data_IF_511810992680
#
_entry.id   IF_511810992680
#
_cell.length_a   1.000
_cell.length_b   1.000
_cell.length_c   1.000
_cell.angle_alpha   90.00
_cell.angle_beta   90.00
_cell.angle_gamma   90.00
#
_symmetry.space_group_name_H-M   'P 1'
#
loop_
_entity.id
_entity.type
_entity.pdbx_description
1 polymer ?
#
# COMPACT_ATOMS: atom_id res chain seq x y z
N UNK A 1 38.00 63.62 38.93
CA UNK A 1 36.95 63.58 38.19
C UNK A 1 37.34 61.95 37.86
N UNK A 2 36.29 60.80 38.01
CA UNK A 2 36.81 59.51 37.74
C UNK A 2 35.93 59.03 36.43
N UNK A 3 36.60 58.66 35.98
CA UNK A 3 35.81 57.86 34.29
C UNK A 3 35.70 56.40 34.78
N UNK A 4 34.52 56.07 34.98
CA UNK A 4 33.85 54.91 34.27
C UNK A 4 33.60 54.55 32.99
N UNK A 5 34.67 52.96 32.47
CA UNK A 5 34.49 52.69 31.46
C UNK A 5 33.71 51.38 31.59
N UNK A 6 32.32 51.51 30.88
CA UNK A 6 31.54 50.58 30.90
C UNK A 6 31.84 49.62 29.54
N UNK A 7 32.18 48.30 30.25
CA UNK A 7 32.72 46.96 29.08
C UNK A 7 30.77 46.32 28.64
N UNK A 8 30.80 46.63 27.60
CA UNK A 8 29.22 45.34 27.54
C UNK A 8 29.94 44.27 26.70
N UNK A 9 29.90 43.02 27.94
CA UNK A 9 29.35 42.24 27.24
C UNK A 9 28.56 41.36 26.29
N UNK A 10 28.78 41.28 25.10
CA UNK A 10 28.42 40.68 23.74
C UNK A 10 28.38 39.17 24.06
N UNK A 11 27.22 38.49 24.87
CA UNK A 11 26.93 36.96 24.68
C UNK A 11 26.26 36.52 23.23
N UNK A 12 27.22 36.24 22.83
CA UNK A 12 27.04 35.63 21.53
C UNK A 12 26.19 33.95 22.00
N UNK A 13 24.89 33.84 21.80
CA UNK A 13 24.25 32.40 21.99
C UNK A 13 24.40 32.01 20.55
N UNK A 14 25.37 31.22 19.82
CA UNK A 14 25.52 30.60 19.51
C UNK A 14 23.92 29.33 19.67
N UNK A 15 22.76 29.81 18.87
CA UNK A 15 21.89 28.40 18.67
C UNK A 15 21.89 27.54 17.65
N UNK A 16 22.42 26.12 18.63
CA UNK A 16 22.60 25.00 17.79
C UNK A 16 21.36 24.75 17.27
N UNK A 17 21.50 25.07 15.87
CA UNK A 17 20.41 24.25 15.06
C UNK A 17 20.15 23.06 14.96
N UNK A 18 19.63 22.48 16.04
CA UNK A 18 19.84 20.91 15.44
C UNK A 18 19.03 20.77 14.20
N UNK A 19 19.81 20.50 12.72
CA UNK A 19 19.19 20.08 11.43
C UNK A 19 18.36 18.95 11.93
N UNK A 20 17.13 19.39 11.46
CA UNK A 20 16.12 18.06 11.49
C UNK A 20 16.90 17.57 10.24
N UNK A 21 16.93 15.96 10.71
CA UNK A 21 17.44 14.62 9.42
C UNK A 21 16.22 14.68 8.85
N UNK A 22 16.60 15.65 7.63
CA UNK A 22 15.96 15.51 6.50
C UNK A 22 15.89 14.36 5.26
N UNK A 23 16.44 13.36 5.55
CA UNK A 23 16.66 11.80 4.90
C UNK A 23 15.13 11.58 4.16
N UNK A 24 15.39 10.90 3.45
CA UNK A 24 13.87 10.08 3.05
C UNK A 24 14.10 9.00 3.95
N UNK A 25 12.56 8.15 4.22
CA UNK A 25 12.16 7.47 5.00
C UNK A 25 11.36 6.32 4.12
N UNK A 26 11.43 4.76 4.18
CA UNK A 26 10.71 4.16 3.78
C UNK A 26 9.52 4.28 4.74
N UNK A 27 8.16 4.44 4.20
CA UNK A 27 7.07 4.64 5.51
C UNK A 27 6.43 3.56 5.54
N UNK A 28 6.47 2.72 4.67
CA UNK A 28 6.00 1.17 4.68
C UNK A 28 5.98 0.15 3.60
N UNK A 29 5.86 -0.90 3.70
CA UNK A 29 5.80 -1.50 2.14
C UNK A 29 4.72 -2.55 2.47
N UNK A 30 3.85 -2.54 1.49
CA UNK A 30 2.36 -3.15 1.25
C UNK A 30 2.75 -4.37 0.13
N UNK A 31 1.69 -5.66 0.61
CA UNK A 31 0.81 -5.38 1.80
C UNK A 31 1.35 -5.24 3.13
N UNK A 32 0.83 -5.21 4.36
CA UNK A 32 1.36 -5.08 5.43
C UNK A 32 1.74 -6.02 6.61
N UNK A 33 0.25 -7.15 6.04
CA UNK A 33 0.40 -8.49 6.77
C UNK A 33 2.09 -9.30 6.82
N UNK A 34 2.16 -10.02 7.71
CA UNK A 34 2.69 -11.21 7.74
C UNK A 34 2.75 -12.48 7.24
N UNK A 35 1.69 -12.46 6.55
CA UNK A 35 1.20 -13.95 6.01
C UNK A 35 0.94 -13.34 4.32
N UNK A 36 1.78 -13.62 3.25
CA UNK A 36 1.46 -13.20 1.91
C UNK A 36 0.98 -14.59 1.11
N UNK A 37 0.35 -14.74 0.21
CA UNK A 37 0.20 -15.67 -0.91
C UNK A 37 0.89 -15.86 -2.11
N UNK A 38 1.38 -17.01 -2.37
CA UNK A 38 2.20 -17.52 -3.09
C UNK A 38 2.63 -16.81 -4.80
N UNK A 39 0.56 -16.29 -4.78
CA UNK A 39 0.51 -16.00 -6.32
C UNK A 39 0.21 -14.48 -5.87
N UNK A 40 0.56 -13.43 -4.83
CA UNK A 40 1.02 -12.21 -4.91
C UNK A 40 1.44 -11.48 -6.08
N UNK A 41 0.85 -10.76 -6.35
CA UNK A 41 1.59 -9.98 -7.74
C UNK A 41 2.29 -8.64 -7.55
N UNK A 42 2.01 -7.96 -6.36
CA UNK A 42 2.15 -6.53 -6.17
C UNK A 42 3.00 -6.43 -4.77
N UNK A 43 3.74 -5.57 -4.56
CA UNK A 43 4.31 -4.71 -3.73
C UNK A 43 4.15 -3.53 -3.65
N UNK A 44 4.08 -2.27 -2.93
CA UNK A 44 4.08 -0.98 -3.01
C UNK A 44 5.14 -0.76 -1.75
N UNK A 45 6.16 0.26 -2.11
CA UNK A 45 7.09 1.03 -1.27
C UNK A 45 6.68 2.51 -1.36
N UNK A 46 6.32 2.63 0.23
CA UNK A 46 5.86 4.12 -0.09
C UNK A 46 6.69 5.16 1.14
N UNK A 47 7.25 6.01 0.58
CA UNK A 47 8.38 7.12 1.12
C UNK A 47 8.00 8.29 1.67
N UNK A 48 8.98 8.74 2.32
CA UNK A 48 8.16 9.86 3.61
C UNK A 48 8.43 11.30 2.15
N UNK A 49 8.89 11.22 1.23
CA UNK A 49 9.52 12.52 0.34
C UNK A 49 9.24 11.49 -1.05
N UNK A 50 9.45 12.30 -2.12
CA UNK A 50 9.67 12.13 -3.70
C UNK A 50 11.54 11.71 -3.44
N UNK A 51 11.48 10.14 -4.38
CA UNK A 51 12.39 10.03 -4.75
C UNK A 51 13.27 10.00 -6.46
N UNK A 52 14.69 10.17 -5.97
CA UNK A 52 14.64 10.29 -7.75
C UNK A 52 15.48 9.29 -8.75
N UNK A 53 15.35 8.25 -7.81
CA UNK A 53 15.87 6.65 -8.17
C UNK A 53 15.27 6.50 -9.64
N UNK A 54 15.71 5.86 -10.59
CA UNK A 54 15.63 5.35 -11.94
C UNK A 54 15.90 3.99 -11.92
N UNK A 55 16.00 2.55 -11.98
CA UNK A 55 16.29 1.39 -11.19
C UNK A 55 16.06 1.06 -9.91
N UNK A 56 15.55 1.36 -9.28
CA UNK A 56 14.68 0.95 -7.96
C UNK A 56 15.19 -0.69 -7.61
N UNK A 57 14.53 -1.50 -8.19
CA UNK A 57 15.29 -2.71 -8.22
C UNK A 57 17.11 -3.41 -7.69
N UNK A 58 17.71 -2.07 -8.43
CA UNK A 58 19.03 -2.08 -7.81
C UNK A 58 18.86 -2.13 -6.20
N UNK A 59 18.13 -1.40 -5.67
CA UNK A 59 18.05 -1.14 -4.60
C UNK A 59 17.22 -2.26 -3.33
N UNK A 60 16.70 -3.26 -4.15
CA UNK A 60 15.71 -3.73 -3.37
C UNK A 60 16.61 -5.25 -3.63
N UNK A 61 16.80 -5.99 -2.30
CA UNK A 61 17.26 -7.23 -2.26
C UNK A 61 16.03 -8.28 -1.62
N UNK A 62 15.79 -9.33 -1.47
CA UNK A 62 15.05 -10.60 -1.11
C UNK A 62 15.83 -11.42 -0.84
N UNK A 63 15.87 -12.01 0.31
CA UNK A 63 16.47 -13.00 0.68
C UNK A 63 15.67 -14.08 1.36
N UNK A 64 16.17 -15.13 1.62
CA UNK A 64 15.02 -16.53 2.04
C UNK A 64 15.75 -16.12 3.46
N UNK A 65 15.11 -17.46 4.13
CA UNK A 65 16.01 -17.72 5.53
C UNK A 65 16.82 -17.75 6.19
N UNK A 66 17.43 -18.21 5.17
CA UNK A 66 19.15 -18.70 5.25
C UNK A 66 20.07 -17.18 4.93
N UNK A 67 19.31 -16.43 4.41
CA UNK A 67 20.15 -14.89 4.03
C UNK A 67 20.57 -14.91 2.68
N UNK A 68 19.48 -16.24 1.69
CA UNK A 68 20.40 -16.24 0.32
C UNK A 68 19.84 -15.02 0.05
N UNK A 69 20.19 -14.38 -1.29
CA UNK A 69 19.23 -13.36 -2.03
C UNK A 69 18.57 -14.06 -3.25
N UNK A 70 17.49 -14.41 -3.47
CA UNK A 70 16.29 -14.65 -4.06
C UNK A 70 16.66 -13.92 -5.59
N UNK A 71 17.10 -13.93 -6.66
CA UNK A 71 16.84 -13.04 -7.86
C UNK A 71 15.74 -13.85 -8.92
N UNK A 72 15.22 -12.91 -10.05
CA UNK A 72 14.47 -13.40 -10.78
C UNK A 72 12.91 -13.04 -10.31
N UNK A 73 12.73 -12.48 -8.97
CA UNK A 73 11.18 -12.12 -8.72
C UNK A 73 10.44 -11.15 -9.13
N UNK A 74 11.06 -10.55 -9.15
CA UNK A 74 10.13 -8.93 -9.66
C UNK A 74 10.51 -8.84 -11.08
N UNK A 75 9.80 -8.25 -11.80
CA UNK A 75 9.40 -7.67 -13.48
C UNK A 75 10.28 -6.74 -13.43
N UNK A 76 11.14 -7.18 -14.26
CA UNK A 76 12.52 -5.84 -14.93
C UNK A 76 11.70 -5.46 -15.86
N UNK A 77 10.68 -3.93 -15.64
CA UNK A 77 10.36 -3.26 -16.74
C UNK A 77 10.98 -2.51 -17.28
N UNK A 78 11.17 -1.99 -18.40
CA UNK A 78 11.84 -0.53 -19.07
C UNK A 78 10.73 0.69 -18.10
N UNK A 79 9.75 0.63 -17.80
CA UNK A 79 9.30 2.03 -16.93
C UNK A 79 8.58 1.24 -15.23
N UNK A 80 9.66 1.82 -14.71
CA UNK A 80 9.06 1.44 -13.22
C UNK A 80 7.87 2.35 -12.97
N UNK A 81 6.78 1.81 -11.98
CA UNK A 81 5.67 2.17 -11.70
C UNK A 81 5.56 2.46 -10.67
N UNK A 82 6.11 4.31 -10.19
CA UNK A 82 5.77 5.63 -9.78
C UNK A 82 4.62 5.95 -9.74
N UNK A 83 4.43 6.39 -8.54
CA UNK A 83 2.87 7.45 -8.55
C UNK A 83 3.20 8.69 -9.23
N UNK A 84 2.38 9.87 -9.23
CA UNK A 84 2.58 11.44 -9.86
C UNK A 84 3.32 11.65 -8.82
N UNK A 85 3.65 11.60 -7.91
CA UNK A 85 4.82 12.70 -6.98
C UNK A 85 5.98 12.21 -6.76
N UNK A 86 6.31 10.96 -6.88
CA UNK A 86 7.42 9.77 -6.75
C UNK A 86 7.61 9.71 -5.64
N UNK A 87 6.29 9.15 -4.65
CA UNK A 87 6.14 8.70 -3.05
C UNK A 87 5.95 7.34 -2.78
N UNK A 88 5.47 6.34 -3.85
CA UNK A 88 5.16 5.45 -3.80
C UNK A 88 5.55 4.82 -5.29
N UNK A 89 6.55 3.46 -5.29
CA UNK A 89 6.36 2.86 -6.45
C UNK A 89 5.97 1.33 -6.19
N UNK A 90 5.71 0.55 -7.40
CA UNK A 90 4.84 -0.72 -7.43
C UNK A 90 6.27 -1.70 -7.80
N UNK A 91 6.54 -2.56 -7.41
CA UNK A 91 7.11 -3.75 -7.72
C UNK A 91 6.43 -5.04 -8.08
N UNK A 92 5.79 -5.01 -9.58
CA UNK A 92 5.64 -6.61 -10.30
C UNK A 92 6.34 -7.68 -9.75
N UNK A 93 5.79 -8.88 -8.83
CA UNK A 93 6.45 -10.14 -8.67
C UNK A 93 6.22 -10.70 -10.40
N UNK A 94 7.05 -11.31 -10.92
CA UNK A 94 7.06 -11.55 -12.08
C UNK A 94 5.72 -12.29 -12.77
N UNK A 95 4.81 -11.57 -13.73
CA UNK A 95 3.59 -12.61 -14.22
C UNK A 95 3.41 -14.11 -14.67
N UNK A 96 4.64 -14.46 -14.88
CA UNK A 96 4.86 -15.30 -15.63
C UNK A 96 4.92 -16.50 -14.62
N UNK A 97 5.80 -16.30 -13.76
CA UNK A 97 5.86 -17.04 -12.38
C UNK A 97 4.64 -17.20 -11.33
N UNK A 98 3.54 -15.71 -11.54
CA UNK A 98 2.24 -15.89 -10.77
C UNK A 98 1.16 -16.46 -11.45
N UNK A 99 1.12 -16.46 -12.77
CA UNK A 99 -0.17 -17.68 -13.32
C UNK A 99 0.30 -18.85 -13.80
N UNK A 100 -0.65 -19.90 -13.28
CA UNK A 100 -0.52 -21.34 -13.70
C UNK A 100 -0.36 -21.49 -15.32
N UNK A 101 0.67 -22.64 -15.51
CA UNK A 101 0.64 -22.93 -17.04
C UNK A 101 1.51 -22.04 -17.91
N UNK A 102 1.66 -21.16 -17.35
CA UNK A 102 2.79 -19.95 -18.45
C UNK A 102 4.09 -20.96 -18.11
N UNK A 103 5.24 -20.39 -19.00
CA UNK A 103 6.42 -21.13 -19.41
C UNK A 103 7.24 -20.82 -18.26
N UNK A 104 7.06 -19.70 -17.48
CA UNK A 104 8.26 -19.60 -16.10
C UNK A 104 7.59 -20.34 -15.32
N UNK A 105 6.36 -20.38 -14.83
CA UNK A 105 5.59 -20.88 -13.72
C UNK A 105 6.31 -22.21 -13.94
N UNK A 106 6.18 -22.54 -15.39
CA UNK A 106 6.30 -24.59 -15.47
C UNK A 106 7.85 -24.60 -15.17
N UNK A 107 8.78 -24.26 -15.26
CA UNK A 107 10.09 -24.20 -15.20
C UNK A 107 10.98 -23.77 -14.54
N UNK A 108 10.13 -22.71 -14.01
CA UNK A 108 10.92 -22.03 -12.48
C UNK A 108 10.01 -21.99 -11.07
N UNK A 109 8.76 -22.70 -11.02
CA UNK A 109 8.00 -22.61 -10.68
C UNK A 109 7.43 -20.85 -9.68
N UNK A 110 6.46 -21.22 -8.90
CA UNK A 110 6.32 -20.11 -8.24
C UNK A 110 7.86 -19.09 -7.49
N UNK A 111 7.62 -17.87 -7.27
CA UNK A 111 8.07 -16.77 -6.93
C UNK A 111 8.60 -17.10 -5.78
N UNK A 112 7.73 -17.99 -4.43
CA UNK A 112 7.95 -17.78 -3.63
C UNK A 112 7.56 -19.38 -3.04
N UNK A 113 7.73 -19.88 -2.03
CA UNK A 113 7.60 -21.18 -1.65
C UNK A 113 6.77 -21.70 -0.01
N UNK A 114 5.51 -22.15 -0.26
CA UNK A 114 5.00 -22.39 0.78
C UNK A 114 5.51 -22.78 2.09
N UNK A 115 5.37 -21.89 3.15
CA UNK A 115 5.60 -22.24 4.36
C UNK A 115 7.09 -21.37 4.78
N UNK A 116 7.95 -20.99 2.99
CA UNK A 116 8.73 -20.26 4.19
C UNK A 116 9.08 -18.61 3.94
N UNK A 117 10.11 -17.95 4.92
CA UNK A 117 9.79 -16.79 5.00
C UNK A 117 10.93 -16.43 4.32
N UNK A 118 10.64 -14.73 4.07
CA UNK A 118 11.06 -14.03 2.88
C UNK A 118 11.75 -12.67 3.90
N UNK A 119 12.66 -12.50 3.25
CA UNK A 119 12.76 -10.74 3.87
C UNK A 119 13.40 -9.91 2.69
N UNK A 120 12.19 -8.81 2.22
CA UNK A 120 12.77 -7.72 1.33
C UNK A 120 13.21 -6.53 2.09
N UNK A 121 14.42 -6.17 1.64
CA UNK A 121 15.10 -5.11 2.04
C UNK A 121 14.93 -4.06 0.92
N UNK A 122 14.37 -2.74 1.74
CA UNK A 122 14.86 -1.77 0.35
C UNK A 122 16.41 -0.85 1.16
N UNK A 123 17.86 -1.18 0.36
CA UNK A 123 18.46 -0.41 0.60
C UNK A 123 18.76 1.03 0.81
N UNK A 124 19.56 1.57 2.18
CA UNK A 124 19.41 3.10 2.36
C UNK A 124 20.29 3.70 1.59
N UNK A 125 21.00 3.23 0.31
CA UNK A 125 22.05 4.03 -0.62
C UNK A 125 20.71 4.44 -1.28
N UNK A 126 19.59 4.06 -1.44
CA UNK A 126 18.41 4.92 -2.21
C UNK A 126 18.72 6.50 -2.13
N UNK A 127 18.14 7.28 -2.98
CA UNK A 127 18.44 8.94 -2.74
C UNK A 127 17.17 9.58 -3.09
N UNK A 128 16.92 10.63 -2.38
CA UNK A 128 16.41 11.75 -2.99
C UNK A 128 16.63 12.90 -4.11
N UNK A 129 15.84 13.54 -4.12
CA UNK A 129 16.22 14.75 -5.43
C UNK A 129 16.99 15.63 -5.11
N UNK A 130 17.06 15.99 -3.53
CA UNK A 130 18.62 16.70 -2.79
C UNK A 130 19.54 15.28 -2.87
N UNK A 131 19.78 14.48 -3.27
CA UNK A 131 21.34 13.65 -3.03
C UNK A 131 21.31 13.27 -1.85
N UNK A 132 20.09 13.18 -0.98
CA UNK A 132 20.01 12.39 0.44
C UNK A 132 19.26 11.34 0.52
N UNK A 133 20.43 10.25 1.08
CA UNK A 133 20.03 8.82 1.21
C UNK A 133 19.36 8.83 2.10
N UNK A 134 18.65 7.49 2.11
CA UNK A 134 17.55 7.12 2.99
C UNK A 134 18.33 7.02 4.59
N UNK A 135 17.51 7.23 5.69
CA UNK A 135 18.21 7.14 6.91
C UNK A 135 18.92 5.61 6.93
N UNK A 136 18.32 4.76 6.70
CA UNK A 136 18.68 3.66 7.36
C UNK A 136 18.04 2.60 6.85
N UNK A 137 18.47 1.05 6.06
CA UNK A 137 17.75 0.04 5.45
C UNK A 137 16.24 -0.38 6.27
N UNK A 138 15.40 -0.41 5.23
CA UNK A 138 13.98 -0.74 5.57
C UNK A 138 13.80 -2.07 4.90
N UNK A 139 13.55 -3.02 6.07
CA UNK A 139 12.80 -4.35 6.05
C UNK A 139 11.56 -4.95 6.43
N UNK A 140 10.99 -5.46 5.17
CA UNK A 140 9.82 -6.07 5.77
C UNK A 140 10.06 -7.66 5.45
N UNK A 141 10.04 -8.70 6.85
CA UNK A 141 9.96 -9.64 6.80
C UNK A 141 8.22 -10.60 6.14
N UNK A 142 8.06 -11.92 6.14
CA UNK A 142 6.90 -12.29 5.80
C UNK A 142 6.96 -14.10 5.23
N UNK A 143 5.48 -14.72 5.63
CA UNK A 143 6.07 -15.86 5.77
C UNK A 143 4.86 -16.34 4.29
N UNK A 144 5.56 -16.92 3.41
CA UNK A 144 4.82 -17.23 2.08
C UNK A 144 3.59 -18.29 2.19
N UNK A 145 2.72 -18.38 2.02
CA UNK A 145 0.77 -18.91 2.70
C UNK A 145 0.62 -19.67 1.41
N UNK A 146 -0.13 -20.56 1.21
CA UNK A 146 -0.86 -21.04 0.09
C UNK A 146 -1.75 -20.25 -0.61
N UNK A 147 -1.95 -20.59 -2.28
CA UNK A 147 -2.33 -19.36 -2.90
C UNK A 147 -3.41 -19.21 -2.61
N UNK A 148 -4.20 -17.98 -3.04
CA UNK A 148 -5.88 -17.68 -2.71
C UNK A 148 -6.31 -17.51 -3.86
N UNK A 149 -7.08 -18.46 -4.04
CA UNK A 149 -8.04 -18.05 -5.15
C UNK A 149 -9.27 -17.84 -5.12
N UNK A 150 -9.69 -17.26 -4.02
CA UNK A 150 -11.10 -16.80 -3.45
C UNK A 150 -10.94 -14.94 -3.92
N UNK A 151 -12.32 -15.09 -4.66
CA UNK A 151 -12.61 -13.51 -4.53
C UNK A 151 -13.34 -12.71 -3.53
N UNK A 152 -13.23 -11.47 -3.17
CA UNK A 152 -13.61 -10.92 -2.31
C UNK A 152 -15.07 -10.61 -2.10
N UNK A 153 -15.62 -10.86 -1.15
CA UNK A 153 -17.13 -11.02 -1.21
C UNK A 153 -17.77 -9.89 0.02
N UNK A 154 -18.28 -8.80 -1.01
CA UNK A 154 -18.82 -8.09 -0.48
C UNK A 154 -19.77 -7.84 0.27
N UNK A 155 -20.66 -8.98 0.38
CA UNK A 155 -21.56 -9.40 1.15
C UNK A 155 -21.33 -9.80 2.41
N UNK A 156 -20.05 -10.03 2.71
CA UNK A 156 -19.40 -11.00 3.79
C UNK A 156 -18.97 -8.99 4.77
N UNK A 157 -18.59 -8.48 4.19
CA UNK A 157 -18.49 -6.98 4.99
C UNK A 157 -18.77 -6.61 6.28
N UNK A 158 -18.64 -6.20 7.21
CA UNK A 158 -18.67 -5.86 8.19
C UNK A 158 -18.54 -4.06 8.10
N UNK A 159 -20.11 -3.11 8.38
CA UNK A 159 -19.84 -1.57 8.32
C UNK A 159 -20.22 -1.03 9.57
N UNK A 160 -19.61 -0.29 10.29
CA UNK A 160 -18.91 0.23 11.13
C UNK A 160 -19.95 1.64 11.12
N UNK A 161 -20.72 2.21 11.13
CA UNK A 161 -21.87 3.04 10.53
C UNK A 161 -21.34 4.48 11.90
N UNK A 162 -20.87 5.72 11.79
CA UNK A 162 -20.96 6.68 12.94
C UNK A 162 -21.73 7.42 12.92
N UNK A 163 -22.08 8.25 13.47
CA UNK A 163 -23.07 9.04 14.56
C UNK A 163 -22.77 10.32 13.52
N UNK A 164 -24.28 10.81 13.59
CA UNK A 164 -24.98 12.12 13.02
C UNK A 164 -23.71 13.31 13.45
N UNK A 165 -23.95 14.33 12.82
CA UNK A 165 -23.29 15.22 13.33
C UNK A 165 -21.47 15.25 13.76
N UNK A 166 -20.54 13.91 13.59
CA UNK A 166 -19.97 13.68 14.01
C UNK A 166 -18.63 14.14 12.69
N UNK A 167 -17.30 14.01 12.81
CA UNK A 167 -16.46 13.34 12.29
C UNK A 167 -15.75 11.91 12.51
N UNK A 168 -16.58 11.21 13.28
CA UNK A 168 -16.62 9.68 13.20
C UNK A 168 -15.97 8.71 11.82
N UNK A 169 -14.97 7.93 12.13
CA UNK A 169 -14.59 7.46 11.36
C UNK A 169 -15.66 6.28 10.71
N UNK A 170 -15.84 6.22 9.42
CA UNK A 170 -16.74 4.54 8.74
C UNK A 170 -15.31 3.81 9.00
N UNK A 171 -16.08 2.53 9.29
CA UNK A 171 -15.02 1.61 9.06
C UNK A 171 -15.71 0.18 8.22
N UNK A 172 -14.55 -0.40 7.59
CA UNK A 172 -15.40 -1.98 6.81
C UNK A 172 -14.41 -2.41 7.21
N UNK A 173 -15.11 -3.48 8.10
CA UNK A 173 -14.21 -5.03 7.79
C UNK A 173 -14.28 -6.08 6.94
N UNK A 174 -13.10 -6.36 6.50
CA UNK A 174 -13.16 -6.99 5.34
C UNK A 174 -13.21 -8.42 5.49
N UNK A 175 -13.66 -9.65 5.07
CA UNK A 175 -13.62 -10.93 5.10
C UNK A 175 -12.07 -11.34 4.52
N UNK A 176 -11.61 -10.89 4.08
CA UNK A 176 -9.98 -10.49 3.36
C UNK A 176 -9.20 -9.54 3.46
N UNK A 177 -8.09 -9.84 2.62
CA UNK A 177 -7.13 -8.65 2.90
C UNK A 177 -7.08 -7.81 1.08
N UNK A 178 -7.70 -6.48 1.32
CA UNK A 178 -7.97 -6.17 0.23
C UNK A 178 -6.92 -5.38 -0.25
N UNK A 179 -6.44 -5.03 -1.73
CA UNK A 179 -5.24 -4.57 -2.35
C UNK A 179 -5.16 -3.00 -1.86
N UNK A 180 -3.79 -2.95 -1.41
CA UNK A 180 -4.01 -1.00 -0.83
C UNK A 180 -4.48 -0.23 -1.68
N UNK A 181 -3.95 -0.04 -2.92
CA UNK A 181 -4.17 0.93 -3.98
C UNK A 181 -5.88 0.70 -4.18
N UNK A 182 -6.23 -0.56 -4.87
CA UNK A 182 -7.30 -0.93 -4.81
C UNK A 182 -8.38 -0.42 -3.98
N UNK A 183 -8.17 -0.57 -3.11
CA UNK A 183 -9.15 -0.11 -1.76
C UNK A 183 -9.16 1.38 -1.63
N UNK A 184 -8.06 1.77 -1.61
CA UNK A 184 -8.15 3.49 -1.63
C UNK A 184 -8.83 4.10 -3.36
N UNK A 185 -8.85 3.51 -3.89
CA UNK A 185 -9.24 4.29 -5.22
C UNK A 185 -10.52 3.26 -5.58
N UNK A 186 -10.99 2.35 -5.53
CA UNK A 186 -12.21 1.88 -5.99
C UNK A 186 -13.20 1.84 -5.45
N UNK A 187 -13.21 1.85 -3.82
CA UNK A 187 -14.45 2.06 -3.13
C UNK A 187 -14.66 3.59 -3.01
N UNK A 188 -15.46 4.55 -2.88
CA UNK A 188 -16.11 5.14 -2.97
C UNK A 188 -17.30 5.50 -2.23
N UNK A 189 -17.42 6.53 -1.13
CA UNK A 189 -18.80 6.88 -0.41
C UNK A 189 -19.49 7.87 -1.40
N UNK A 190 -21.15 7.90 -1.50
CA UNK A 190 -22.16 8.54 -1.66
C UNK A 190 -22.89 9.24 -0.33
N UNK A 191 -23.75 10.53 -1.00
CA UNK A 191 -24.79 11.32 0.01
C UNK A 191 -25.74 11.85 -1.25
N UNK A 192 -27.25 11.48 -0.66
CA UNK A 192 -27.74 12.10 -2.05
C UNK A 192 -26.90 12.11 -3.83
N UNK A 193 -26.23 11.31 -4.18
CA UNK A 193 -25.80 11.14 -5.06
C UNK A 193 -24.43 11.62 -5.67
N UNK A 194 -23.95 12.68 -4.30
CA UNK A 194 -22.93 12.93 -4.30
C UNK A 194 -21.87 12.46 -3.56
N UNK A 195 -19.95 12.54 -4.32
CA UNK A 195 -19.21 11.40 -3.46
C UNK A 195 -18.88 12.35 -2.29
N UNK A 196 -19.05 11.84 -1.62
CA UNK A 196 -17.87 12.22 0.32
C UNK A 196 -16.96 12.24 -0.07
N UNK A 197 -15.73 13.39 0.08
CA UNK A 197 -14.61 13.99 0.39
C UNK A 197 -13.91 13.36 1.50
N UNK A 198 -13.15 13.03 1.68
CA UNK A 198 -12.41 12.13 2.26
C UNK A 198 -10.96 11.48 2.34
N UNK A 199 -10.23 11.22 3.64
CA UNK A 199 -9.42 10.16 3.61
C UNK A 199 -9.58 8.88 4.06
N UNK A 200 -9.01 7.72 3.46
CA UNK A 200 -9.17 6.31 3.32
C UNK A 200 -8.43 5.34 3.81
N UNK A 201 -8.06 4.96 4.86
CA UNK A 201 -6.45 4.26 5.08
C UNK A 201 -7.06 2.67 5.52
N UNK A 202 -6.10 1.97 4.95
CA UNK A 202 -6.49 0.63 5.66
C UNK A 202 -5.12 0.40 7.11
N UNK A 203 -6.10 -0.43 7.92
CA UNK A 203 -5.71 -1.16 8.83
C UNK A 203 -5.67 -2.15 9.12
N UNK A 204 -5.33 -3.53 10.13
CA UNK A 204 -5.35 -4.72 10.55
C UNK A 204 -5.21 -5.44 9.68
N UNK A 205 -3.76 -5.46 8.81
CA UNK A 205 -3.25 -5.95 7.81
C UNK A 205 -4.34 -6.35 6.50
N UNK A 206 -4.77 -5.01 5.69
CA UNK A 206 -5.37 -4.84 4.85
C UNK A 206 -6.68 -5.69 5.09
N UNK A 207 -6.95 -5.60 5.76
CA UNK A 207 -8.52 -6.41 6.32
C UNK A 207 -9.42 -5.38 7.14
N UNK A 208 -8.85 -4.17 7.29
CA UNK A 208 -10.01 -3.28 7.55
C UNK A 208 -9.48 -2.00 6.36
N UNK A 209 -11.03 -1.90 6.46
CA UNK A 209 -10.70 -0.14 5.81
C UNK A 209 -11.37 1.51 6.88
N UNK A 210 -10.94 2.11 6.66
CA UNK A 210 -10.99 3.36 7.57
C UNK A 210 -11.14 4.85 6.57
N UNK A 211 -12.49 5.19 6.41
CA UNK A 211 -12.86 6.38 5.98
C UNK A 211 -12.87 7.58 6.81
N UNK A 212 -12.13 8.47 6.83
CA UNK A 212 -12.57 9.54 7.70
C UNK A 212 -13.16 11.19 6.66
N UNK A 213 -14.05 11.81 6.86
CA UNK A 213 -14.87 12.26 6.04
C UNK A 213 -14.04 14.13 6.51
N UNK A 214 -14.10 14.54 5.03
CA UNK A 214 -13.66 16.25 5.23
C UNK A 214 -14.95 16.60 6.15
N UNK A 215 -15.78 16.50 6.19
CA UNK A 215 -17.50 17.39 6.24
C UNK A 215 -17.69 16.52 7.77
N UNK A 216 -18.67 16.81 8.50
CA UNK A 216 -19.39 16.11 9.62
C UNK A 216 -20.58 14.95 9.00
N UNK A 217 -20.50 14.12 9.05
CA UNK A 217 -21.71 13.12 8.91
C UNK A 217 -23.05 13.91 9.17
N UNK A 218 -24.14 13.97 8.12
CA UNK A 218 -25.42 13.82 8.56
C UNK A 218 -26.47 13.08 8.27
N UNK A 219 -27.57 13.15 8.87
CA UNK A 219 -28.71 11.83 9.34
C UNK A 219 -29.02 11.31 7.22
N UNK A 220 -29.21 10.21 7.26
CA UNK A 220 -29.92 9.96 6.16
C UNK A 220 -29.29 8.78 5.56
N UNK A 221 -29.84 8.28 4.30
CA UNK A 221 -28.92 7.53 3.53
C UNK A 221 -27.53 7.75 2.74
N UNK A 222 -26.73 6.71 2.54
CA UNK A 222 -25.37 6.25 2.14
C UNK A 222 -25.62 5.57 1.38
N UNK A 223 -24.52 5.14 0.47
CA UNK A 223 -24.35 4.35 -0.49
C UNK A 223 -22.66 4.20 -0.25
N UNK A 224 -22.01 2.91 -0.31
CA UNK A 224 -20.80 2.49 -0.54
C UNK A 224 -20.75 2.54 -2.16
N UNK A 225 -20.44 2.40 -2.69
CA UNK A 225 -19.74 2.06 -4.48
C UNK A 225 -18.77 0.99 -4.38
N UNK A 226 -18.66 -0.10 -4.38
CA UNK A 226 -17.31 -0.84 -4.88
C UNK A 226 -17.51 -1.22 -6.69
N UNK A 227 -16.17 -0.76 -7.09
CA UNK A 227 -15.82 -0.78 -8.29
C UNK A 227 -15.30 -2.20 -8.25
N UNK A 228 -16.13 -3.02 -9.62
CA UNK A 228 -16.01 -4.27 -9.56
C UNK A 228 -14.63 -5.12 -10.30
N UNK A 229 -13.73 -3.58 -10.08
CA UNK A 229 -12.31 -4.38 -10.55
C UNK A 229 -11.46 -4.12 -8.86
N UNK A 230 -12.20 -4.03 -8.26
CA UNK A 230 -11.78 -4.07 -6.84
C UNK A 230 -10.93 -5.46 -6.05
N UNK A 231 -9.63 -5.41 -6.19
CA UNK A 231 -8.62 -6.77 -5.61
C UNK A 231 -8.26 -6.89 -4.26
N UNK A 232 -8.23 -7.96 -4.24
CA UNK A 232 -7.57 -8.30 -2.70
C UNK A 232 -5.69 -8.49 -3.20
N UNK A 233 -5.35 -8.69 -2.09
CA UNK A 233 -3.53 -9.00 -2.43
C UNK A 233 -3.17 -9.78 -3.22
N UNK A 234 -3.98 -11.08 -3.80
CA UNK A 234 -3.28 -12.17 -4.80
C UNK A 234 -3.80 -11.45 -6.02
N UNK A 235 -4.52 -10.54 -5.97
CA UNK A 235 -5.26 -9.75 -7.51
C UNK A 235 -6.73 -10.40 -7.86
N UNK A 236 -7.30 -11.39 -7.18
CA UNK A 236 -8.57 -11.28 -7.60
C UNK A 236 -9.36 -10.64 -7.53
N UNK A 237 -9.95 -9.96 -8.00
CA UNK A 237 -11.12 -8.77 -8.19
C UNK A 237 -12.30 -9.92 -7.83
N UNK A 238 -13.36 -8.73 -6.96
CA UNK A 238 -14.65 -9.18 -6.39
C UNK A 238 -15.65 -10.01 -7.76
N UNK A 239 -15.28 -9.85 -9.02
CA UNK A 239 -16.01 -10.59 -9.85
C UNK A 239 -15.27 -11.83 -10.34
N UNK A 240 -14.21 -12.21 -9.99
CA UNK A 240 -13.36 -12.84 -10.75
C UNK A 240 -11.87 -12.89 -10.33
N UNK A 241 -11.74 -14.80 -9.98
CA UNK A 241 -10.07 -14.71 -9.83
C UNK A 241 -8.88 -14.21 -10.61
N UNK A 242 -8.03 -13.68 -10.49
CA UNK A 242 -6.58 -13.46 -11.51
C UNK A 242 -6.42 -14.64 -12.30
N UNK A 243 -5.88 -15.92 -11.91
CA UNK A 243 -5.73 -16.79 -12.56
C UNK A 243 -6.73 -17.99 -13.12
N UNK A 244 -7.39 -17.59 -14.51
CA UNK A 244 -8.48 -17.85 -14.91
C UNK A 244 -8.46 -17.98 -15.72
N UNK A 245 -8.85 -19.21 -16.76
CA UNK A 245 -8.85 -19.57 -18.79
C UNK A 245 -9.44 -18.13 -19.15
N UNK A 246 -9.05 -17.64 -20.16
CA UNK A 246 -9.51 -16.41 -21.26
C UNK A 246 -11.26 -16.80 -21.39
N UNK A 247 -11.36 -18.24 -21.68
CA UNK A 247 -12.83 -18.77 -21.68
C UNK A 247 -13.27 -18.38 -20.86
N UNK A 248 -13.38 -18.29 -19.66
CA UNK A 248 -13.83 -18.43 -18.54
C UNK A 248 -14.40 -16.45 -18.21
N UNK A 249 -13.67 -15.53 -18.85
CA UNK A 249 -14.08 -14.47 -18.74
C UNK A 249 -15.77 -13.21 -18.78
N UNK A 250 -16.46 -13.84 -17.85
CA UNK A 250 -17.28 -13.09 -18.16
C UNK A 250 -17.87 -12.02 -18.61
N UNK A 251 -18.27 -11.11 -19.67
CA UNK A 251 -18.16 -9.92 -20.28
C UNK A 251 -19.24 -9.50 -19.46
N UNK A 252 -20.66 -9.89 -18.84
CA UNK A 252 -21.48 -9.20 -18.76
C UNK A 252 -21.91 -8.48 -17.30
N UNK A 253 -20.73 -8.56 -16.16
CA UNK A 253 -20.94 -8.03 -15.27
C UNK A 253 -20.10 -6.53 -15.07
N UNK A 254 -20.50 -5.54 -15.53
CA UNK A 254 -20.10 -4.28 -15.49
C UNK A 254 -21.02 -3.04 -14.73
N UNK A 255 -21.14 -3.97 -13.62
CA UNK A 255 -21.87 -3.07 -12.53
C UNK A 255 -21.12 -3.11 -11.57
N UNK A 256 -21.40 -1.99 -10.60
CA UNK A 256 -20.39 -2.21 -9.33
C UNK A 256 -21.39 -2.51 -8.69
N UNK A 257 -20.43 -2.70 -7.37
CA UNK A 257 -21.56 -3.57 -6.09
C UNK A 257 -22.04 -2.33 -5.41
N UNK A 258 -22.82 -2.08 -4.84
CA UNK A 258 -23.78 -0.90 -3.71
C UNK A 258 -23.99 -1.57 -2.55
N UNK A 259 -23.56 -1.15 -1.56
CA UNK A 259 -23.86 -1.08 -0.24
C UNK A 259 -24.16 0.14 0.06
N UNK A 260 -25.67 -0.23 0.60
CA UNK A 260 -26.58 0.95 1.14
C UNK A 260 -26.41 0.88 3.13
N UNK A 261 -26.44 2.31 4.03
CA UNK A 261 -26.08 2.22 4.72
C UNK A 261 -27.23 3.48 5.54
N UNK A 262 -27.27 3.24 6.95
CA UNK A 262 -28.56 5.21 6.80
C UNK A 262 -27.36 5.43 8.18
N UNK A 263 -27.80 6.82 8.25
CA UNK A 263 -26.93 7.38 9.77
C UNK A 263 -27.80 8.16 10.84
N UNK A 264 -28.46 7.89 11.44
CA UNK A 264 -29.32 8.18 12.58
C UNK A 264 -29.14 9.78 12.94
#
# INVERSE_FOLDING_TARGET
>A
MLRVFFILLFTFSAALALGQNNSPKVVAIYPTTDFIPVNILRFYIQFSKPVQEMDILKHIKLTNEEGKNITGVFFENQYELWNENRTKVTLIVDPGRVKLGLFANNTMGRAFDVGKKYTLTVDKDLMDFDDQKLAQNFTKTFVAIDEDMLPPKTSEWKITVPKARSNDVLSIDFNDKIDHISAQTLIKFFFNNGEIKGKTELENQERKLVFKPTKKWKKGNYQIIVNQRLEDIATNSVNQIFDHKPSDFNQNNNENFVINFTIQ
#
